data_IF_870956767881
#
_entry.id   IF_870956767881
#
_cell.length_a   1.000
_cell.length_b   1.000
_cell.length_c   1.000
_cell.angle_alpha   90.00
_cell.angle_beta   90.00
_cell.angle_gamma   90.00
#
_symmetry.space_group_name_H-M   'P 1'
#
loop_
_entity.id
_entity.type
_entity.pdbx_description
1 polymer ?
#
# COMPACT_ATOMS: atom_id res chain seq x y z
N UNK A 1 25.44 40.14 37.72
CA UNK A 1 24.42 40.72 36.52
C UNK A 1 24.11 39.76 35.26
N UNK A 2 25.14 38.82 35.08
CA UNK A 2 25.07 38.11 33.59
C UNK A 2 23.93 37.15 33.56
N UNK A 3 23.55 37.08 34.91
CA UNK A 3 22.74 35.63 35.06
C UNK A 3 21.24 36.46 35.14
N UNK A 4 21.04 37.51 35.04
CA UNK A 4 19.81 37.76 34.32
C UNK A 4 19.47 38.21 32.93
N UNK A 5 19.93 38.24 32.28
CA UNK A 5 20.13 38.71 30.77
C UNK A 5 19.65 37.02 30.11
N UNK A 6 20.35 35.64 30.53
CA UNK A 6 20.25 34.49 30.48
C UNK A 6 18.63 34.09 30.56
N UNK A 7 17.87 34.83 31.92
CA UNK A 7 16.51 34.26 31.87
C UNK A 7 15.37 35.33 31.39
N UNK A 8 16.11 36.20 30.68
CA UNK A 8 14.88 37.26 29.69
C UNK A 8 15.11 36.61 28.33
N UNK A 9 15.63 35.54 27.79
CA UNK A 9 15.56 34.58 26.50
C UNK A 9 15.12 33.63 26.15
N UNK A 10 14.30 33.41 27.85
CA UNK A 10 13.27 31.65 27.97
C UNK A 10 12.18 32.63 27.88
N UNK A 11 11.60 33.25 27.50
CA UNK A 11 10.06 33.04 26.72
C UNK A 11 9.75 32.30 26.16
N UNK A 12 9.01 31.57 26.84
CA UNK A 12 8.38 30.31 25.81
C UNK A 12 6.99 31.27 24.91
N UNK A 13 7.74 31.12 23.99
CA UNK A 13 6.84 31.73 22.65
C UNK A 13 5.91 30.67 22.53
N UNK A 14 4.28 31.24 22.92
CA UNK A 14 3.35 30.52 23.30
C UNK A 14 2.91 30.60 21.93
N UNK A 15 3.40 30.24 20.95
CA UNK A 15 2.51 30.51 19.41
C UNK A 15 2.63 28.67 19.27
N UNK A 16 1.14 28.33 19.05
CA UNK A 16 0.37 26.78 18.82
C UNK A 16 1.50 26.58 17.20
N UNK A 17 1.59 25.00 17.63
CA UNK A 17 2.68 24.53 16.88
C UNK A 17 2.63 24.45 15.03
N UNK A 18 1.05 24.56 14.71
CA UNK A 18 0.46 25.03 13.64
C UNK A 18 0.97 25.69 13.28
N UNK A 19 1.22 26.70 13.78
CA UNK A 19 1.81 28.22 12.80
C UNK A 19 3.36 28.10 12.95
N UNK A 20 3.72 27.01 13.64
CA UNK A 20 5.61 27.02 13.35
C UNK A 20 5.69 26.31 11.73
N UNK A 21 4.88 24.68 12.24
CA UNK A 21 5.12 23.21 10.92
C UNK A 21 4.21 24.55 9.92
N UNK A 22 3.39 24.94 10.01
CA UNK A 22 2.57 25.25 8.39
C UNK A 22 2.92 26.56 8.42
N UNK A 23 3.93 27.35 8.41
CA UNK A 23 4.57 28.91 7.99
C UNK A 23 4.41 28.34 6.35
N UNK A 24 3.82 29.15 5.67
CA UNK A 24 3.74 29.22 3.76
C UNK A 24 4.79 28.55 3.12
N UNK A 25 6.26 29.04 3.37
CA UNK A 25 7.36 28.82 2.82
C UNK A 25 7.71 27.63 3.18
N UNK A 26 7.20 26.86 4.44
CA UNK A 26 7.86 25.45 4.55
C UNK A 26 6.39 24.42 3.89
N UNK A 27 5.45 25.04 3.99
CA UNK A 27 4.31 23.99 3.21
C UNK A 27 4.33 24.34 1.67
N UNK A 28 5.27 24.96 1.30
CA UNK A 28 5.41 25.06 -0.47
C UNK A 28 6.58 24.08 -0.73
N UNK A 29 7.40 24.28 0.14
CA UNK A 29 8.58 23.03 0.17
C UNK A 29 8.34 22.13 0.21
N UNK A 30 7.12 21.63 1.49
CA UNK A 30 7.12 20.06 1.73
C UNK A 30 6.24 19.66 0.32
N UNK A 31 5.46 20.63 0.06
CA UNK A 31 4.70 20.46 -1.65
C UNK A 31 5.44 20.11 -2.25
N UNK A 32 6.10 20.83 -3.41
CA UNK A 32 6.97 20.86 -3.96
C UNK A 32 7.99 19.64 -4.00
N UNK A 33 8.83 19.55 -2.80
CA UNK A 33 9.11 18.26 -2.74
C UNK A 33 8.38 16.99 -2.76
N UNK A 34 6.85 16.84 -2.11
CA UNK A 34 6.59 15.32 -2.10
C UNK A 34 5.55 15.48 -3.52
N UNK A 35 4.94 16.25 -4.18
CA UNK A 35 4.71 16.48 -5.33
C UNK A 35 5.86 15.40 -6.38
N UNK A 36 7.37 16.18 -6.71
CA UNK A 36 8.34 15.78 -7.13
C UNK A 36 8.61 14.43 -6.84
N UNK A 37 8.80 14.10 -5.77
CA UNK A 37 9.03 12.55 -4.89
C UNK A 37 7.51 11.91 -5.83
N UNK A 38 6.61 11.70 -5.63
CA UNK A 38 5.46 11.09 -6.21
C UNK A 38 5.18 10.79 -7.77
N UNK A 39 5.68 11.46 -8.28
CA UNK A 39 5.66 12.13 -9.85
C UNK A 39 7.03 11.07 -10.20
N UNK A 40 8.45 11.56 -9.99
CA UNK A 40 9.68 10.92 -10.24
C UNK A 40 10.01 9.44 -9.79
N UNK A 41 9.59 8.78 -8.47
CA UNK A 41 9.77 8.01 -7.95
C UNK A 41 8.89 6.92 -7.85
N UNK A 42 7.67 7.79 -6.80
CA UNK A 42 6.43 6.77 -6.65
C UNK A 42 5.80 5.88 -7.56
N UNK A 43 5.18 7.08 -8.58
CA UNK A 43 4.40 6.85 -9.64
C UNK A 43 4.91 5.55 -10.58
N UNK A 44 6.08 6.06 -11.09
CA UNK A 44 6.77 4.85 -12.01
C UNK A 44 7.57 3.38 -11.34
N UNK A 45 7.34 3.47 -9.84
CA UNK A 45 7.61 2.30 -9.19
C UNK A 45 6.57 1.62 -8.66
N UNK A 46 5.37 1.97 -8.57
CA UNK A 46 3.98 1.25 -8.03
C UNK A 46 3.80 0.97 -9.54
N UNK A 47 3.72 1.53 -10.92
CA UNK A 47 3.41 1.10 -12.06
C UNK A 47 4.10 -0.07 -12.77
N UNK A 48 5.31 -0.07 -12.06
CA UNK A 48 5.99 -1.17 -13.04
C UNK A 48 6.01 -2.29 -12.12
N UNK A 49 5.75 -2.07 -10.51
CA UNK A 49 5.29 -3.04 -9.67
C UNK A 49 4.40 -3.86 -10.15
N UNK A 50 2.77 -2.94 -10.56
CA UNK A 50 1.90 -3.77 -10.55
C UNK A 50 1.82 -4.36 -12.03
N UNK A 51 2.58 -3.71 -12.49
CA UNK A 51 2.16 -4.19 -13.92
C UNK A 51 3.08 -5.70 -14.21
N UNK A 52 4.66 -5.56 -13.86
CA UNK A 52 5.50 -6.81 -13.66
C UNK A 52 4.38 -7.96 -12.78
N UNK A 53 3.74 -7.25 -11.76
CA UNK A 53 3.22 -8.79 -11.19
C UNK A 53 1.49 -9.32 -11.76
N UNK A 54 0.95 -8.35 -12.60
CA UNK A 54 -0.11 -8.54 -13.22
C UNK A 54 0.66 -9.27 -14.56
N UNK A 55 1.45 -9.18 -15.02
CA UNK A 55 2.09 -9.69 -16.05
C UNK A 55 2.41 -11.09 -15.57
N UNK A 56 3.08 -11.61 -14.46
CA UNK A 56 3.44 -12.99 -13.85
C UNK A 56 2.27 -13.69 -13.79
N UNK A 57 1.36 -13.17 -13.18
CA UNK A 57 -0.33 -13.70 -12.72
C UNK A 57 -0.57 -14.06 -13.96
N UNK A 58 -1.13 -13.42 -15.09
CA UNK A 58 -1.53 -13.59 -16.34
C UNK A 58 -0.67 -15.18 -16.99
N UNK A 59 0.58 -14.43 -17.35
CA UNK A 59 1.10 -15.82 -17.94
C UNK A 59 1.75 -17.06 -16.99
N UNK A 60 1.85 -16.53 -16.01
CA UNK A 60 2.25 -18.62 -14.92
C UNK A 60 1.28 -18.90 -13.68
N UNK A 61 0.60 -17.83 -12.90
CA UNK A 61 -0.38 -18.35 -12.26
C UNK A 61 -1.80 -18.64 -12.52
N UNK A 62 -2.20 -17.97 -13.14
CA UNK A 62 -3.17 -18.06 -13.68
C UNK A 62 -3.35 -19.33 -14.72
N UNK A 63 -2.52 -19.75 -15.84
CA UNK A 63 -2.71 -21.09 -16.26
C UNK A 63 -2.23 -22.68 -15.13
N UNK A 64 -1.70 -22.07 -14.26
CA UNK A 64 -1.25 -23.14 -12.99
C UNK A 64 -2.82 -23.61 -12.32
N UNK A 65 -3.78 -22.77 -12.11
CA UNK A 65 -4.58 -22.66 -11.44
C UNK A 65 -6.00 -23.07 -12.07
N UNK A 66 -6.22 -22.83 -13.78
CA UNK A 66 -6.70 -23.33 -14.65
C UNK A 66 -6.49 -24.79 -14.76
N UNK A 67 -5.45 -25.31 -14.52
CA UNK A 67 -5.11 -26.53 -15.16
C UNK A 67 -5.45 -27.80 -13.87
N UNK A 68 -5.58 -27.14 -12.68
CA UNK A 68 -5.40 -27.59 -10.72
C UNK A 68 -7.21 -27.70 -10.76
N UNK A 69 -7.70 -26.36 -11.26
CA UNK A 69 -9.28 -26.42 -11.35
C UNK A 69 -9.58 -27.40 -12.77
N UNK A 70 -9.33 -27.47 -13.72
CA UNK A 70 -9.49 -28.77 -14.38
C UNK A 70 -9.33 -30.21 -13.85
N UNK A 71 -8.61 -30.22 -12.78
CA UNK A 71 -7.95 -31.55 -12.34
C UNK A 71 -9.33 -32.19 -11.34
N UNK A 72 -9.41 -31.21 -10.30
CA UNK A 72 -10.43 -31.09 -9.57
C UNK A 72 -11.65 -30.88 -10.34
N UNK A 73 -12.03 -30.70 -11.19
CA UNK A 73 -13.33 -30.73 -11.49
C UNK A 73 -13.93 -32.47 -12.52
N UNK A 74 -12.43 -32.87 -12.80
CA UNK A 74 -12.98 -34.15 -13.26
C UNK A 74 -12.84 -35.10 -11.87
N UNK A 75 -11.62 -35.22 -10.96
CA UNK A 75 -11.85 -35.47 -9.52
C UNK A 75 -13.52 -35.85 -8.85
N UNK A 76 -14.00 -34.52 -9.35
CA UNK A 76 -15.06 -34.31 -8.66
C UNK A 76 -16.21 -34.97 -9.85
N UNK A 77 -16.23 -35.06 -10.83
CA UNK A 77 -16.89 -35.64 -11.95
C UNK A 77 -16.42 -37.63 -11.60
N UNK A 78 -15.56 -37.70 -11.27
CA UNK A 78 -15.41 -39.56 -11.51
C UNK A 78 -16.02 -39.67 -9.75
N UNK A 79 -15.76 -38.99 -9.25
CA UNK A 79 -16.53 -39.67 -7.87
C UNK A 79 -18.02 -39.44 -7.76
N UNK A 80 -18.75 -38.67 -9.05
CA UNK A 80 -19.96 -38.29 -8.62
C UNK A 80 -20.34 -39.38 -9.65
N UNK A 81 -19.63 -40.01 -10.67
CA UNK A 81 -20.01 -41.43 -11.43
C UNK A 81 -19.77 -43.12 -10.74
N UNK A 82 -19.04 -42.67 -9.59
CA UNK A 82 -18.83 -43.65 -8.50
C UNK A 82 -19.79 -43.67 -7.83
N UNK A 83 -20.92 -42.74 -7.77
CA UNK A 83 -22.30 -42.76 -6.67
C UNK A 83 -21.89 -42.07 -5.74
N UNK A 84 -20.65 -41.32 -5.56
CA UNK A 84 -20.57 -40.53 -4.27
C UNK A 84 -21.26 -39.47 -4.12
N UNK A 85 -22.41 -39.30 -3.44
CA UNK A 85 -23.06 -37.95 -3.19
C UNK A 85 -22.44 -36.99 -2.08
N UNK A 86 -22.09 -35.84 -2.74
CA UNK A 86 -21.86 -34.56 -2.10
C UNK A 86 -22.78 -34.05 -0.79
N UNK A 87 -22.41 -33.94 0.17
CA UNK A 87 -23.43 -33.63 1.35
C UNK A 87 -23.18 -31.51 1.38
N UNK A 88 -24.12 -31.28 0.68
CA UNK A 88 -23.97 -29.57 0.75
C UNK A 88 -24.34 -29.56 1.99
N UNK A 89 -23.19 -29.09 2.90
CA UNK A 89 -23.15 -28.43 4.01
C UNK A 89 -23.36 -26.93 3.47
N UNK A 90 -25.05 -26.43 3.54
CA UNK A 90 -25.10 -25.06 3.79
C UNK A 90 -24.45 -24.38 4.90
N UNK A 91 -23.33 -23.57 4.53
CA UNK A 91 -23.07 -22.16 5.47
C UNK A 91 -23.51 -20.90 5.60
#
# INVERSE_FOLDING_TARGET
>A
MLLSLARLSRRPDTRPLYRRLFTNRRLDILHLTTVRFINIAFIPYVSSFLLTTGFIYYAYEKPIRKQERRRLELEILQAQLAGFKFKEEKQ
#
